data_IF_841396327494
#
_entry.id   IF_841396327494
#
_cell.length_a   1.000
_cell.length_b   1.000
_cell.length_c   1.000
_cell.angle_alpha   90.00
_cell.angle_beta   90.00
_cell.angle_gamma   90.00
#
_symmetry.space_group_name_H-M   'P 1'
#
loop_
_entity.id
_entity.type
_entity.pdbx_description
1 polymer ?
#
# COMPACT_ATOMS: atom_id res chain seq x y z
N UNK A 1 34.47 -24.87 16.32
CA UNK A 1 33.60 -24.42 16.03
C UNK A 1 32.68 -23.63 15.35
N UNK A 2 33.05 -22.90 14.36
CA UNK A 2 32.50 -21.60 13.43
C UNK A 2 31.12 -21.06 13.22
N UNK A 3 31.18 -20.69 14.11
CA UNK A 3 29.72 -19.71 13.84
C UNK A 3 29.86 -18.63 12.62
N UNK A 4 28.75 -19.00 11.60
CA UNK A 4 29.13 -17.95 10.62
C UNK A 4 27.95 -17.19 10.57
N UNK A 5 28.69 -15.49 10.70
CA UNK A 5 27.91 -14.91 10.72
C UNK A 5 26.69 -14.37 9.86
N UNK A 6 25.23 -15.14 10.00
CA UNK A 6 24.55 -15.35 9.03
C UNK A 6 24.44 -13.51 8.67
N UNK A 7 24.37 -13.39 7.24
CA UNK A 7 24.57 -11.79 7.38
C UNK A 7 22.31 -11.04 7.12
N UNK A 8 22.29 -10.72 8.60
CA UNK A 8 21.01 -10.85 8.97
C UNK A 8 20.35 -9.63 7.69
N UNK A 9 21.11 -9.13 7.13
CA UNK A 9 20.25 -8.07 5.37
C UNK A 9 19.48 -9.14 4.44
N UNK A 10 20.17 -10.43 4.63
CA UNK A 10 20.00 -11.27 3.51
C UNK A 10 18.76 -12.09 3.86
N UNK A 11 18.13 -12.43 5.45
CA UNK A 11 16.99 -12.53 5.52
C UNK A 11 15.49 -11.25 5.02
N UNK A 12 16.22 -10.28 4.80
CA UNK A 12 15.04 -9.07 4.71
C UNK A 12 15.07 -8.68 3.69
N UNK A 13 15.72 -9.55 2.44
CA UNK A 13 15.62 -9.13 1.10
C UNK A 13 14.51 -9.34 0.46
N UNK A 14 13.80 -9.92 0.86
CA UNK A 14 12.62 -10.50 0.43
C UNK A 14 10.77 -10.02 1.04
N UNK A 15 11.11 -9.29 1.71
CA UNK A 15 10.11 -8.74 2.91
C UNK A 15 10.40 -7.32 2.78
N UNK A 16 8.55 -7.26 2.24
CA UNK A 16 8.70 -5.58 2.38
C UNK A 16 8.69 -4.67 3.56
N UNK A 17 9.13 -3.76 3.34
CA UNK A 17 9.60 -2.63 4.56
C UNK A 17 8.88 -2.11 5.23
N UNK A 18 7.87 -1.92 4.85
CA UNK A 18 6.29 -1.26 5.29
C UNK A 18 5.45 -2.10 5.32
N UNK A 19 5.29 -3.30 5.19
CA UNK A 19 4.55 -4.60 5.88
C UNK A 19 5.66 -5.86 5.88
N UNK A 20 5.90 -6.32 7.30
CA UNK A 20 7.18 -6.94 7.00
C UNK A 20 6.19 -8.41 6.82
N UNK A 21 4.91 -8.15 6.85
CA UNK A 21 4.29 -9.61 6.74
C UNK A 21 4.36 -9.74 4.55
N UNK A 22 4.21 -8.75 4.53
CA UNK A 22 3.80 -9.22 2.69
C UNK A 22 5.53 -9.23 2.08
N UNK A 23 5.71 -10.07 1.02
CA UNK A 23 6.81 -9.68 0.15
C UNK A 23 6.75 -8.80 -0.34
N UNK A 24 7.86 -8.43 -0.65
CA UNK A 24 8.63 -7.24 -1.41
C UNK A 24 7.96 -7.75 -3.21
N UNK A 25 7.57 -6.68 -3.56
CA UNK A 25 6.67 -6.96 -4.97
C UNK A 25 7.12 -5.70 -5.93
N UNK A 26 6.88 -5.82 -6.87
CA UNK A 26 7.40 -5.12 -7.65
C UNK A 26 6.48 -3.66 -8.29
N UNK A 27 6.86 -2.90 -7.89
CA UNK A 27 6.02 -1.55 -7.60
C UNK A 27 5.45 -1.27 -9.27
N UNK A 28 4.09 -1.53 -9.32
CA UNK A 28 3.41 -1.02 -10.98
C UNK A 28 2.54 0.31 -10.18
N UNK A 29 3.44 1.12 -10.81
CA UNK A 29 2.51 2.50 -10.67
C UNK A 29 1.20 2.59 -11.71
N UNK A 30 -0.03 2.95 -11.44
CA UNK A 30 -0.98 3.30 -12.40
C UNK A 30 -0.53 3.86 -13.75
N UNK A 31 -0.55 3.29 -14.82
CA UNK A 31 -0.14 4.00 -15.97
C UNK A 31 -0.92 4.65 -16.44
N UNK A 32 -0.72 5.85 -17.04
CA UNK A 32 -1.35 7.48 -16.92
C UNK A 32 -2.65 7.20 -17.65
N UNK A 33 -3.02 6.45 -18.74
CA UNK A 33 -4.60 6.53 -19.37
C UNK A 33 -5.38 5.66 -19.54
N UNK A 34 -5.53 4.75 -19.64
CA UNK A 34 -6.15 3.85 -19.92
C UNK A 34 -7.27 2.61 -19.01
N UNK A 35 -7.47 3.17 -18.20
CA UNK A 35 -8.03 1.79 -17.26
C UNK A 35 -9.92 2.78 -16.87
N UNK A 36 -10.40 2.95 -17.94
CA UNK A 36 -11.98 2.88 -17.23
C UNK A 36 -12.51 2.18 -15.93
N UNK A 37 -13.33 2.62 -14.96
CA UNK A 37 -14.17 2.37 -14.05
C UNK A 37 -15.25 1.26 -14.28
N UNK A 38 -14.75 -0.05 -14.70
CA UNK A 38 -15.59 -0.95 -14.63
C UNK A 38 -14.91 -2.42 -15.54
N UNK A 39 -14.01 -1.42 -16.43
CA UNK A 39 -13.15 -2.53 -17.34
C UNK A 39 -12.60 -3.57 -16.29
N UNK A 40 -11.74 -3.27 -15.52
CA UNK A 40 -10.93 -3.74 -14.31
C UNK A 40 -11.71 -5.17 -13.35
N UNK A 41 -13.50 -4.81 -13.84
CA UNK A 41 -13.81 -5.88 -12.85
C UNK A 41 -15.01 -6.92 -13.16
N UNK A 42 -14.82 -6.73 -14.90
CA UNK A 42 -15.65 -7.14 -15.58
C UNK A 42 -15.32 -8.59 -16.33
N UNK A 43 -14.06 -8.78 -15.94
CA UNK A 43 -12.68 -9.78 -17.00
C UNK A 43 -12.36 -11.09 -16.52
N UNK A 44 -12.23 -10.75 -14.59
CA UNK A 44 -11.70 -12.13 -14.10
C UNK A 44 -12.68 -13.04 -13.03
N UNK A 45 -13.03 -14.36 -13.50
CA UNK A 45 -13.95 -14.85 -12.82
C UNK A 45 -13.39 -15.05 -11.47
N UNK A 46 -13.81 -14.38 -10.25
CA UNK A 46 -13.50 -15.09 -8.86
C UNK A 46 -12.97 -16.87 -9.04
N UNK A 47 -13.25 -17.50 -9.68
CA UNK A 47 -12.61 -19.08 -9.60
C UNK A 47 -11.17 -18.54 -10.30
N UNK A 48 -11.04 -18.07 -11.72
CA UNK A 48 -9.69 -17.81 -12.36
C UNK A 48 -8.74 -16.94 -11.55
N UNK A 49 -8.80 -16.02 -11.15
CA UNK A 49 -8.17 -15.24 -9.60
C UNK A 49 -7.54 -16.03 -8.59
N UNK A 50 -8.55 -17.41 -8.52
CA UNK A 50 -8.19 -18.42 -7.09
C UNK A 50 -6.89 -19.28 -7.92
N UNK A 51 -7.39 -19.65 -9.33
CA UNK A 51 -6.51 -20.62 -10.31
C UNK A 51 -5.22 -19.97 -10.68
N UNK A 52 -4.76 -19.01 -11.10
CA UNK A 52 -3.58 -18.25 -11.37
C UNK A 52 -2.92 -17.84 -10.46
N UNK A 53 -3.45 -18.27 -9.02
CA UNK A 53 -2.12 -18.17 -7.60
C UNK A 53 -1.25 -18.86 -7.39
N UNK A 54 -1.66 -19.98 -8.24
CA UNK A 54 -0.55 -21.27 -7.64
C UNK A 54 0.91 -20.87 -8.18
N UNK A 55 1.36 -19.73 -7.54
CA UNK A 55 3.07 -19.43 -7.70
C UNK A 55 3.34 -17.91 -7.42
N UNK A 56 2.66 -17.11 -7.53
CA UNK A 56 2.83 -15.63 -7.66
C UNK A 56 2.43 -15.22 -6.21
N UNK A 57 3.23 -14.49 -5.29
CA UNK A 57 3.02 -13.77 -4.13
C UNK A 57 2.30 -12.95 -4.50
N UNK A 58 0.85 -13.09 -3.45
CA UNK A 58 -0.06 -12.20 -3.44
C UNK A 58 0.71 -10.39 -3.33
N UNK A 59 0.09 -9.43 -4.13
CA UNK A 59 0.96 -8.39 -3.77
C UNK A 59 -0.47 -6.97 -3.79
N UNK A 60 -0.05 -6.44 -2.99
CA UNK A 60 -1.02 -5.24 -2.63
C UNK A 60 -0.81 -4.21 -3.26
N UNK A 61 0.18 -3.96 -4.50
CA UNK A 61 0.13 -3.00 -5.81
C UNK A 61 -1.11 -3.19 -6.75
N UNK A 62 -1.42 -4.10 -6.56
CA UNK A 62 -2.99 -4.63 -7.57
C UNK A 62 -3.97 -3.58 -6.89
N UNK A 63 -4.22 -3.41 -5.90
CA UNK A 63 -5.50 -2.48 -5.04
C UNK A 63 -4.84 -1.41 -5.15
N UNK A 64 -3.61 -1.29 -5.32
CA UNK A 64 -3.38 0.83 -5.57
C UNK A 64 -4.12 0.71 -7.01
N UNK A 65 -3.61 0.23 -8.11
CA UNK A 65 -3.99 0.29 -9.58
C UNK A 65 -6.35 0.36 -9.70
N UNK A 66 -6.58 -0.03 -9.28
CA UNK A 66 -8.24 -0.48 -8.89
C UNK A 66 -8.50 0.83 -8.25
N UNK A 67 -7.75 1.29 -6.82
CA UNK A 67 -8.25 2.14 -5.97
C UNK A 67 -8.24 3.97 -7.04
N UNK A 68 -7.02 3.38 -7.83
CA UNK A 68 -6.68 5.12 -8.62
C UNK A 68 -7.79 5.12 -9.84
N UNK A 69 -8.59 3.91 -10.21
CA UNK A 69 -9.51 3.87 -11.81
C UNK A 69 -10.83 4.51 -10.63
N UNK A 70 -10.86 4.11 -9.65
CA UNK A 70 -12.09 4.21 -8.79
C UNK A 70 -12.13 5.76 -8.36
N UNK A 71 -11.03 6.20 -7.60
CA UNK A 71 -10.98 7.75 -6.92
C UNK A 71 -11.06 8.82 -8.07
N UNK A 72 -11.13 8.04 -9.53
CA UNK A 72 -10.39 9.58 -10.82
C UNK A 72 -12.08 9.50 -11.95
N UNK A 73 -12.64 8.52 -11.43
CA UNK A 73 -14.18 8.20 -12.10
C UNK A 73 -15.50 8.86 -11.39
N UNK A 74 -15.21 10.12 -12.43
CA UNK A 74 -16.33 11.70 -12.72
C UNK A 74 -17.45 11.32 -11.77
N UNK A 75 -18.30 10.09 -11.86
CA UNK A 75 -19.54 9.60 -11.35
C UNK A 75 -19.11 9.46 -9.80
N UNK A 76 -18.13 8.67 -9.13
CA UNK A 76 -17.12 8.35 -8.06
C UNK A 76 -17.10 9.73 -7.39
N UNK A 77 -16.39 10.55 -8.38
CA UNK A 77 -16.17 12.09 -7.53
C UNK A 77 -17.44 13.31 -7.21
N UNK A 78 -18.33 12.94 -7.85
CA UNK A 78 -19.56 13.31 -7.91
C UNK A 78 -20.07 13.12 -6.72
N UNK A 79 -20.53 11.61 -6.73
CA UNK A 79 -20.86 11.33 -5.16
C UNK A 79 -20.62 11.06 -4.26
N UNK A 80 -19.47 11.19 -3.96
CA UNK A 80 -18.42 11.75 -3.03
C UNK A 80 -18.17 13.73 -2.51
N UNK A 81 -18.93 14.18 -3.55
CA UNK A 81 -19.17 15.61 -3.59
C UNK A 81 -17.85 16.40 -3.70
N UNK A 82 -17.18 15.45 -4.33
CA UNK A 82 -15.55 16.66 -4.85
C UNK A 82 -15.96 17.86 -5.59
N UNK A 83 -15.85 19.26 -5.24
CA UNK A 83 -15.37 20.36 -5.54
C UNK A 83 -14.73 20.18 -7.15
N UNK A 84 -16.09 20.38 -8.13
CA UNK A 84 -14.97 20.49 -9.88
C UNK A 84 -14.06 21.30 -9.83
N UNK A 85 -12.98 21.11 -10.38
CA UNK A 85 -11.78 22.21 -10.53
C UNK A 85 -10.64 22.21 -9.33
N UNK A 86 -11.14 21.72 -8.19
CA UNK A 86 -9.89 21.49 -7.19
C UNK A 86 -8.71 20.41 -7.39
N UNK A 87 -9.41 19.36 -7.40
CA UNK A 87 -8.35 18.02 -7.83
C UNK A 87 -8.61 17.47 -9.17
N UNK A 88 -7.36 17.85 -9.94
CA UNK A 88 -7.45 17.59 -11.47
C UNK A 88 -7.36 15.56 -11.34
N UNK A 89 -6.76 15.17 -10.44
CA UNK A 89 -6.35 13.62 -10.70
C UNK A 89 -5.91 13.57 -9.12
N UNK A 90 -6.74 12.66 -8.51
CA UNK A 90 -6.22 12.07 -7.24
C UNK A 90 -5.12 11.03 -6.92
N UNK A 91 -4.18 10.81 -6.20
CA UNK A 91 -3.45 10.20 -6.34
C UNK A 91 -2.71 9.89 -4.89
N UNK A 92 -2.68 8.49 -4.84
CA UNK A 92 -3.34 8.21 -3.13
C UNK A 92 -1.79 8.81 -2.39
N UNK A 93 -0.33 8.92 -2.93
CA UNK A 93 0.78 9.30 -2.08
C UNK A 93 1.27 10.43 -2.88
N UNK A 94 1.42 11.23 -2.45
CA UNK A 94 1.97 12.63 -2.79
C UNK A 94 3.73 13.14 -2.51
N UNK A 95 3.90 12.68 -3.15
CA UNK A 95 5.70 12.57 -3.16
C UNK A 95 6.44 13.54 -3.54
N UNK A 96 5.51 15.11 -3.89
CA UNK A 96 6.05 16.36 -4.19
C UNK A 96 5.93 17.41 -3.15
N UNK A 97 5.26 16.47 -1.87
CA UNK A 97 5.23 17.54 -0.48
C UNK A 97 6.89 16.71 0.07
N UNK A 98 7.56 17.91 0.54
CA UNK A 98 8.75 18.07 1.28
C UNK A 98 7.92 17.79 2.61
N UNK A 99 8.84 16.91 3.39
CA UNK A 99 8.73 16.00 4.31
C UNK A 99 9.86 16.00 5.28
N UNK A 100 9.93 16.58 6.34
CA UNK A 100 11.55 16.36 7.32
C UNK A 100 11.56 15.15 8.43
N UNK A 101 12.06 14.19 8.19
CA UNK A 101 12.01 12.86 9.37
C UNK A 101 12.95 12.93 10.25
N UNK A 102 12.20 13.74 11.22
CA UNK A 102 13.13 14.09 12.50
C UNK A 102 13.18 13.60 13.95
N UNK A 103 11.72 12.40 13.55
CA UNK A 103 11.47 11.83 14.56
C UNK A 103 12.11 10.38 14.04
N UNK A 104 12.87 9.82 15.10
CA UNK A 104 14.03 8.37 14.25
C UNK A 104 12.70 7.47 14.84
N UNK A 105 12.06 7.16 16.27
CA UNK A 105 11.79 6.35 16.93
C UNK A 105 9.99 7.31 18.05
N UNK A 106 9.42 6.33 17.63
CA UNK A 106 8.03 6.37 18.58
C UNK A 106 7.59 6.02 19.67
N UNK A 107 8.92 5.00 20.08
CA UNK A 107 8.95 4.38 21.44
C UNK A 107 8.38 5.32 22.64
N UNK A 108 9.39 5.95 22.90
CA UNK A 108 9.10 7.44 23.67
C UNK A 108 7.39 8.27 23.85
N UNK A 109 6.86 7.85 22.88
CA UNK A 109 5.05 8.23 22.70
C UNK A 109 4.48 7.11 23.29
N UNK A 110 4.88 6.35 22.55
CA UNK A 110 4.13 4.62 22.75
C UNK A 110 4.38 4.76 24.62
N UNK A 111 5.26 4.84 25.23
CA UNK A 111 5.82 4.69 26.78
C UNK A 111 4.28 5.61 27.36
N UNK A 112 5.00 7.17 26.93
CA UNK A 112 4.22 8.00 27.66
C UNK A 112 2.42 7.84 27.43
N UNK A 113 2.19 7.43 26.28
CA UNK A 113 0.74 6.99 26.34
C UNK A 113 0.05 5.75 27.04
N UNK A 114 1.00 4.86 27.12
CA UNK A 114 0.70 3.71 27.91
C UNK A 114 0.92 4.30 29.75
N UNK A 115 1.60 5.02 30.02
CA UNK A 115 1.80 5.40 31.35
C UNK A 115 0.73 6.34 31.59
N UNK A 116 -0.26 6.82 31.07
CA UNK A 116 -1.53 7.40 31.10
C UNK A 116 -2.63 6.86 30.85
N UNK A 117 -2.69 5.32 30.92
CA UNK A 117 -3.23 4.25 30.78
C UNK A 117 -4.22 4.16 29.58
N UNK A 118 -3.82 4.51 28.21
CA UNK A 118 -4.58 4.31 27.01
C UNK A 118 -3.76 2.98 26.19
N UNK A 119 -4.59 2.42 26.00
CA UNK A 119 -4.43 1.13 25.54
C UNK A 119 -3.93 1.57 23.55
N UNK A 120 -2.95 0.50 23.38
CA UNK A 120 -2.42 0.18 22.33
C UNK A 120 -2.53 -0.87 21.38
N UNK A 121 -3.05 -0.94 20.17
CA UNK A 121 -2.82 -1.97 19.11
C UNK A 121 -2.27 -2.22 18.41
N UNK A 122 -0.78 -2.76 17.89
CA UNK A 122 -0.03 -3.05 17.21
C UNK A 122 -0.40 -4.08 16.15
N UNK A 123 -0.21 -3.51 15.03
CA UNK A 123 -0.27 -4.96 14.04
C UNK A 123 0.55 -5.18 13.15
N UNK A 124 0.84 -6.01 12.10
CA UNK A 124 0.98 -6.24 10.88
C UNK A 124 0.51 -6.90 9.98
#
# INVERSE_FOLDING_TARGET
MMVLPYNQTQCMDSVYDACILEPKCIFVPPQRDDLQWGQAFLGDDPIDLLLSKRGEPWCRSKNCVTSFAWANDENVQEALHIRKGTIKKWVRCNKSISYEEDVESVFKYHQLLSEKGYQALAYS
#
